data_IF_039660189212
#
_entry.id   IF_039660189212
#
_cell.length_a   1.000
_cell.length_b   1.000
_cell.length_c   1.000
_cell.angle_alpha   90.00
_cell.angle_beta   90.00
_cell.angle_gamma   90.00
#
_symmetry.space_group_name_H-M   'P 1'
#
loop_
_entity.id
_entity.type
_entity.pdbx_description
1 polymer ?
#
# COMPACT_ATOMS: atom_id res chain seq x y z
N UNK A 1 -18.55 -6.60 23.47
CA UNK A 1 -18.16 -6.46 22.13
C UNK A 1 -18.27 -7.51 21.68
N UNK A 2 -19.05 -7.60 20.37
CA UNK A 2 -19.32 -8.91 20.12
C UNK A 2 -18.06 -9.57 19.60
N UNK A 3 -17.97 -11.00 19.58
CA UNK A 3 -16.72 -12.09 19.03
C UNK A 3 -17.10 -11.81 17.25
N UNK A 4 -16.60 -11.13 16.42
CA UNK A 4 -16.56 -11.28 15.32
C UNK A 4 -15.69 -12.75 15.04
N UNK A 5 -16.47 -13.08 13.97
CA UNK A 5 -15.79 -14.39 13.75
C UNK A 5 -14.24 -14.46 13.20
N UNK A 6 -13.42 -15.30 14.01
CA UNK A 6 -12.13 -15.31 13.63
C UNK A 6 -11.83 -15.52 12.04
N UNK A 7 -12.57 -16.14 11.24
CA UNK A 7 -12.58 -16.22 9.85
C UNK A 7 -12.99 -15.21 9.42
N UNK A 8 -13.88 -13.85 9.97
CA UNK A 8 -14.23 -12.60 9.23
C UNK A 8 -13.04 -11.75 9.53
N UNK A 9 -12.16 -11.82 10.28
CA UNK A 9 -11.27 -10.92 10.81
C UNK A 9 -10.30 -11.35 9.97
N UNK A 10 -9.82 -12.73 9.64
CA UNK A 10 -8.86 -13.30 8.66
C UNK A 10 -9.42 -12.44 6.83
N UNK A 11 -10.50 -13.31 6.61
CA UNK A 11 -10.84 -12.77 5.40
C UNK A 11 -10.46 -11.12 4.94
N UNK A 12 -10.89 -10.11 6.01
CA UNK A 12 -11.13 -8.76 5.74
C UNK A 12 -9.22 -8.72 5.94
N UNK A 13 -8.71 -9.30 6.28
CA UNK A 13 -7.21 -8.75 6.93
C UNK A 13 -6.57 -8.94 5.22
N UNK A 14 -7.05 -10.42 5.00
CA UNK A 14 -6.02 -10.86 3.49
C UNK A 14 -6.24 -10.10 2.41
N UNK A 15 -8.13 -9.81 2.14
CA UNK A 15 -8.28 -8.20 1.46
C UNK A 15 -7.62 -7.30 0.95
N UNK A 16 -7.54 -6.61 2.87
CA UNK A 16 -6.63 -5.53 2.94
C UNK A 16 -4.89 -5.83 2.53
N UNK A 17 -4.68 -7.02 2.97
CA UNK A 17 -3.08 -7.33 2.85
C UNK A 17 -2.81 -7.18 1.40
N UNK A 18 -3.71 -8.14 0.27
CA UNK A 18 -3.52 -8.36 -1.13
C UNK A 18 -3.60 -6.82 -1.89
N UNK A 19 -4.62 -5.80 -1.13
CA UNK A 19 -4.50 -4.21 -1.78
C UNK A 19 -3.11 -3.84 -1.84
N UNK A 20 -2.95 -3.85 -0.45
CA UNK A 20 -1.57 -3.02 0.10
C UNK A 20 -0.33 -3.85 -0.83
N UNK A 21 -0.27 -4.90 -1.17
CA UNK A 21 0.69 -5.60 -2.11
C UNK A 21 0.67 -5.02 -3.80
N UNK A 22 -0.87 -4.64 -4.01
CA UNK A 22 -0.28 -4.54 -5.04
C UNK A 22 -0.68 -2.59 -5.42
N UNK A 23 -1.03 -2.23 -4.23
CA UNK A 23 -0.33 -0.54 -4.41
C UNK A 23 1.29 -0.45 -3.96
N UNK A 24 1.49 -1.60 -3.17
CA UNK A 24 3.62 -1.24 -3.26
C UNK A 24 4.00 -1.58 -4.82
N UNK A 25 3.55 -2.56 -5.11
CA UNK A 25 4.08 -3.22 -6.58
C UNK A 25 3.44 -2.05 -7.71
N UNK A 26 2.49 -1.64 -7.75
CA UNK A 26 2.16 -0.18 -8.58
C UNK A 26 2.71 0.85 -8.32
N UNK A 27 3.20 1.38 -7.03
CA UNK A 27 3.95 2.38 -6.63
C UNK A 27 5.22 2.34 -6.88
N UNK A 28 5.92 1.31 -6.70
CA UNK A 28 7.12 0.76 -7.50
C UNK A 28 7.21 0.39 -8.89
N UNK A 29 6.46 -0.16 -9.95
CA UNK A 29 6.23 0.43 -11.16
C UNK A 29 6.30 1.30 -11.80
N UNK A 30 5.51 2.75 -10.78
CA UNK A 30 5.25 3.83 -11.86
C UNK A 30 6.66 4.31 -10.88
N UNK A 31 7.32 4.27 -10.38
CA UNK A 31 8.86 5.23 -9.87
C UNK A 31 9.62 4.81 -10.43
N UNK A 32 9.56 3.23 -11.32
CA UNK A 32 10.53 2.79 -12.15
C UNK A 32 10.78 3.49 -13.18
N UNK A 33 9.06 3.15 -13.94
CA UNK A 33 8.65 3.70 -15.24
C UNK A 33 8.92 4.88 -15.23
N UNK A 34 8.93 5.97 -14.33
CA UNK A 34 9.23 7.52 -14.30
C UNK A 34 10.45 7.49 -14.66
N UNK A 35 11.75 6.88 -13.51
CA UNK A 35 12.99 6.71 -13.90
C UNK A 35 13.56 6.41 -15.25
N UNK A 36 13.05 5.66 -16.12
CA UNK A 36 13.19 5.40 -17.30
C UNK A 36 12.72 6.00 -18.61
N UNK A 37 11.47 6.53 -17.88
CA UNK A 37 11.04 7.78 -19.27
C UNK A 37 11.87 8.70 -18.84
N UNK A 38 12.51 9.09 -18.08
CA UNK A 38 14.07 10.21 -17.98
C UNK A 38 15.60 9.96 -18.74
N UNK A 39 15.14 8.70 -18.50
CA UNK A 39 16.80 8.29 -19.67
C UNK A 39 16.48 7.79 -20.60
N UNK A 40 14.80 7.80 -21.40
CA UNK A 40 14.13 7.80 -22.75
C UNK A 40 13.29 7.62 -23.13
N UNK A 41 13.13 9.29 -22.92
CA UNK A 41 12.31 10.42 -23.49
C UNK A 41 11.56 9.88 -24.76
N UNK A 42 12.29 8.80 -25.70
CA UNK A 42 11.42 8.52 -26.72
C UNK A 42 10.27 7.48 -27.00
N UNK A 43 10.02 6.86 -25.65
CA UNK A 43 9.45 6.04 -25.74
C UNK A 43 7.61 6.10 -25.72
N UNK A 44 7.61 7.04 -24.50
CA UNK A 44 6.26 8.08 -24.51
C UNK A 44 5.97 9.07 -24.70
N UNK A 45 7.29 10.35 -25.64
CA UNK A 45 7.07 11.17 -25.47
C UNK A 45 7.97 12.06 -24.87
N UNK A 46 8.51 13.27 -24.64
CA UNK A 46 9.58 13.78 -24.15
C UNK A 46 8.60 14.52 -23.26
N UNK A 47 9.11 14.04 -21.98
CA UNK A 47 8.24 14.39 -20.51
C UNK A 47 9.32 15.51 -19.83
N UNK A 48 9.06 16.87 -19.76
CA UNK A 48 10.07 17.45 -18.71
C UNK A 48 9.92 16.98 -17.42
N UNK A 49 10.98 17.45 -16.87
CA UNK A 49 12.05 16.99 -15.56
C UNK A 49 11.03 17.01 -14.35
N UNK A 50 10.49 18.70 -14.25
CA UNK A 50 9.56 19.24 -13.52
C UNK A 50 8.59 18.12 -13.80
N UNK A 51 7.85 17.43 -14.73
CA UNK A 51 6.52 16.65 -14.31
C UNK A 51 7.05 15.53 -14.18
N UNK A 52 8.04 15.03 -14.55
CA UNK A 52 8.41 13.48 -14.27
C UNK A 52 8.48 13.72 -12.51
N UNK A 53 9.41 14.61 -11.59
CA UNK A 53 9.69 14.68 -10.23
C UNK A 53 8.53 14.77 -9.54
N UNK A 54 7.23 15.72 -10.22
CA UNK A 54 6.18 16.09 -9.69
C UNK A 54 5.02 14.68 -9.69
N UNK A 55 5.45 13.84 -10.70
CA UNK A 55 4.49 11.83 -10.87
C UNK A 55 4.96 11.66 -9.74
N UNK A 56 6.54 11.64 -9.68
CA UNK A 56 6.84 10.83 -8.50
C UNK A 56 6.57 10.74 -7.31
N UNK A 57 7.03 12.10 -6.48
CA UNK A 57 6.19 12.92 -5.76
C UNK A 57 4.89 12.72 -5.16
N UNK A 58 4.12 13.04 -6.12
CA UNK A 58 2.73 12.57 -6.12
C UNK A 58 2.07 11.13 -5.94
N UNK A 59 3.18 10.18 -6.86
CA UNK A 59 3.11 8.65 -6.56
C UNK A 59 2.95 8.47 -4.83
N UNK A 60 4.54 8.58 -4.77
CA UNK A 60 4.48 8.68 -3.13
C UNK A 60 3.72 9.07 -1.89
N UNK A 61 3.31 10.17 -2.02
CA UNK A 61 1.91 10.92 -1.37
C UNK A 61 0.56 10.00 -1.32
N UNK A 62 0.67 9.58 -2.56
CA UNK A 62 -0.41 8.74 -2.71
C UNK A 62 -0.45 7.69 -2.08
N UNK A 63 0.66 6.62 -2.15
CA UNK A 63 1.20 5.92 -1.65
C UNK A 63 1.24 5.66 0.21
N UNK A 64 1.63 6.93 0.20
CA UNK A 64 1.94 6.81 1.52
C UNK A 64 0.64 7.45 2.37
N UNK A 65 -0.53 8.17 1.99
CA UNK A 65 -1.72 8.51 2.30
C UNK A 65 -2.73 7.14 2.46
N UNK A 66 -2.92 6.41 0.96
CA UNK A 66 -3.56 5.01 1.08
C UNK A 66 -3.04 4.36 1.83
N UNK A 67 -1.89 4.04 2.46
CA UNK A 67 -1.60 3.30 3.33
C UNK A 67 -1.74 3.37 4.73
N UNK A 68 -1.56 4.62 4.85
CA UNK A 68 -2.27 5.21 6.44
C UNK A 68 -4.02 5.11 6.70
N UNK A 69 -4.18 5.01 6.06
CA UNK A 69 -5.88 5.04 5.61
C UNK A 69 -6.51 3.45 5.73
N UNK A 70 -6.03 2.53 4.86
CA UNK A 70 -6.75 1.42 4.80
C UNK A 70 -5.64 0.55 5.54
N UNK A 71 -4.43 0.65 5.42
CA UNK A 71 -3.37 -0.49 6.47
C UNK A 71 -3.52 -0.44 7.86
N UNK A 72 -4.54 -1.16 8.53
CA UNK A 72 -5.60 -0.87 9.75
C UNK A 72 -6.04 -2.34 10.18
N UNK A 73 -5.83 -2.73 11.19
CA UNK A 73 -6.72 -3.86 12.13
C UNK A 73 -7.99 -4.26 11.31
N UNK A 74 -8.50 -5.10 10.88
CA UNK A 74 -10.06 -5.23 11.18
C UNK A 74 -11.02 -5.19 12.19
N UNK A 75 -10.14 -5.80 13.29
CA UNK A 75 -10.63 -6.25 14.63
C UNK A 75 -10.50 -4.74 15.36
N UNK A 76 -9.65 -3.89 15.82
CA UNK A 76 -9.00 -2.93 16.05
C UNK A 76 -9.30 -1.49 15.95
N UNK A 77 -9.04 -1.26 14.41
CA UNK A 77 -8.44 -0.36 13.71
C UNK A 77 -7.55 0.09 13.90
N UNK A 78 -6.41 0.02 14.71
CA UNK A 78 -4.98 0.53 14.64
C UNK A 78 -4.42 0.23 13.52
N UNK A 79 -3.17 0.91 13.42
CA UNK A 79 -2.41 0.59 12.24
C UNK A 79 -1.53 -0.79 12.79
N UNK A 80 -1.23 -0.89 11.60
CA UNK A 80 -0.70 -2.60 11.68
C UNK A 80 1.17 -2.43 11.42
N UNK A 81 1.01 -1.27 11.21
CA UNK A 81 3.03 -1.35 11.17
C UNK A 81 3.47 -1.79 9.81
N UNK A 82 4.46 -2.07 9.71
CA UNK A 82 5.42 -2.30 8.49
C UNK A 82 5.52 -3.74 7.98
N UNK A 83 4.77 -4.63 8.88
CA UNK A 83 4.97 -6.48 8.70
C UNK A 83 3.75 -6.61 8.08
N UNK A 84 3.41 -6.69 6.91
CA UNK A 84 2.29 -7.46 6.26
C UNK A 84 2.14 -8.40 6.39
N UNK A 85 3.36 -9.26 6.62
CA UNK A 85 2.63 -11.24 7.06
C UNK A 85 2.91 -11.20 8.32
N UNK A 86 2.08 -10.47 9.38
CA UNK A 86 1.97 -10.47 11.00
C UNK A 86 0.73 -11.59 10.72
N UNK A 87 1.07 -12.48 11.76
CA UNK A 87 -0.06 -13.14 12.10
C UNK A 87 -1.32 -12.76 13.05
N UNK A 88 -0.73 -12.23 14.23
CA UNK A 88 -1.76 -11.76 15.11
C UNK A 88 -1.53 -9.79 15.40
N UNK A 89 -2.42 -9.34 15.77
CA UNK A 89 -2.67 -7.78 16.00
C UNK A 89 -2.05 -7.46 16.87
N UNK A 90 -1.03 -6.72 16.63
CA UNK A 90 0.36 -6.01 18.01
C UNK A 90 -0.44 -5.60 18.98
N UNK A 91 -1.74 -4.55 18.75
CA UNK A 91 -2.56 -3.76 19.59
C UNK A 91 -3.74 -4.49 20.30
N UNK A 92 -4.59 -5.13 19.55
CA UNK A 92 -5.81 -5.90 20.23
C UNK A 92 -5.12 -8.06 20.29
N UNK A 93 -4.49 -8.20 19.85
CA UNK A 93 -4.22 -9.65 19.76
C UNK A 93 -4.92 -10.25 18.55
N UNK A 94 -5.81 -9.84 17.89
CA UNK A 94 -6.61 -10.68 16.73
C UNK A 94 -5.52 -11.27 16.24
N UNK A 95 -6.53 -12.82 15.41
CA UNK A 95 -5.66 -13.49 14.86
C UNK A 95 -5.99 -13.10 13.45
N UNK A 96 -4.92 -13.17 12.68
CA UNK A 96 -4.87 -12.25 11.10
C UNK A 96 -4.37 -13.41 10.24
N UNK A 97 -3.92 -14.21 10.70
CA UNK A 97 -3.47 -15.29 9.44
C UNK A 97 -3.79 -16.68 10.60
#
# INVERSE_FOLDING_TARGET
MAKRDDKEIMREYRSRQTRQIIAVTAAIFLVLLAAILYKRPDLLGAFSIRTLFGMQVTTIASFLVYTAYNWRCPSCDKHLGSDIHRQRCGKCGARLQ
#
